data_IF_649466340691
#
_entry.id   IF_649466340691
#
_cell.length_a   1.000
_cell.length_b   1.000
_cell.length_c   1.000
_cell.angle_alpha   90.00
_cell.angle_beta   90.00
_cell.angle_gamma   90.00
#
_symmetry.space_group_name_H-M   'P 1'
#
loop_
_entity.id
_entity.type
_entity.pdbx_description
1 polymer ?
#
# COMPACT_ATOMS: atom_id res chain seq x y z
N UNK A 1 27.78 8.65 0.90
CA UNK A 1 26.41 8.04 0.05
C UNK A 1 27.11 8.11 -1.25
N UNK A 2 26.65 6.78 -2.25
CA UNK A 2 27.01 6.96 -3.19
C UNK A 2 25.63 7.26 -4.41
N UNK A 3 26.22 8.42 -4.81
CA UNK A 3 24.89 9.09 -5.61
C UNK A 3 24.29 8.10 -7.38
N UNK A 4 23.48 6.72 -6.67
CA UNK A 4 22.98 6.10 -7.50
C UNK A 4 22.13 6.89 -8.59
N UNK A 5 21.47 7.16 -8.22
CA UNK A 5 21.00 8.58 -9.53
C UNK A 5 21.48 9.20 -10.24
N UNK A 6 22.60 9.57 -9.87
CA UNK A 6 24.07 10.35 -10.38
C UNK A 6 24.35 9.12 -11.50
N UNK A 7 24.93 7.87 -10.87
CA UNK A 7 25.31 7.33 -11.88
C UNK A 7 24.90 6.50 -12.94
N UNK A 8 23.53 6.22 -12.57
CA UNK A 8 22.11 6.43 -13.49
C UNK A 8 22.09 6.83 -15.01
N UNK A 9 21.94 7.95 -14.11
CA UNK A 9 21.83 9.33 -15.03
C UNK A 9 22.92 9.77 -15.70
N UNK A 10 24.61 9.15 -15.59
CA UNK A 10 25.64 9.08 -15.79
C UNK A 10 25.63 8.24 -17.17
N UNK A 11 25.38 6.86 -17.10
CA UNK A 11 25.00 6.11 -17.66
C UNK A 11 24.13 6.24 -18.84
N UNK A 12 23.10 6.56 -18.46
CA UNK A 12 21.96 7.05 -19.13
C UNK A 12 22.34 8.13 -20.17
N UNK A 13 23.14 9.26 -19.81
CA UNK A 13 23.37 10.20 -20.72
C UNK A 13 24.22 9.86 -21.55
N UNK A 14 25.39 8.82 -21.47
CA UNK A 14 26.55 8.33 -22.21
C UNK A 14 26.33 6.64 -22.70
N UNK A 15 24.72 6.73 -22.46
CA UNK A 15 23.98 5.73 -23.82
C UNK A 15 23.32 6.34 -24.81
N UNK A 16 24.44 7.00 -25.84
CA UNK A 16 23.43 7.21 -26.96
C UNK A 16 22.67 6.29 -28.10
N UNK A 17 21.31 6.81 -27.38
CA UNK A 17 20.62 5.89 -28.48
C UNK A 17 20.40 6.05 -29.55
N UNK A 18 21.82 6.29 -30.56
CA UNK A 18 21.58 6.82 -31.35
C UNK A 18 22.75 5.82 -32.43
N UNK A 19 23.53 5.39 -31.63
CA UNK A 19 23.87 3.98 -32.28
C UNK A 19 23.28 2.25 -31.36
N UNK A 20 23.15 1.77 -32.55
CA UNK A 20 22.67 0.06 -32.26
C UNK A 20 24.46 -0.63 -31.83
N UNK A 21 25.21 0.01 -30.73
CA UNK A 21 26.02 -0.47 -30.69
C UNK A 21 26.03 -2.23 -30.07
N UNK A 22 26.28 -2.84 -30.63
CA UNK A 22 26.06 -4.80 -30.20
C UNK A 22 26.28 -4.74 -28.60
N UNK A 23 24.79 -4.53 -27.72
CA UNK A 23 24.42 -4.74 -26.84
C UNK A 23 25.37 -5.92 -26.06
N UNK A 24 26.62 -6.36 -25.84
CA UNK A 24 27.25 -7.65 -25.96
C UNK A 24 26.64 -7.44 -24.52
N UNK A 25 26.62 -9.31 -23.67
CA UNK A 25 26.32 -9.36 -22.69
C UNK A 25 27.85 -9.08 -21.66
N UNK A 26 27.49 -8.26 -20.62
CA UNK A 26 28.95 -7.88 -19.76
C UNK A 26 29.77 -8.93 -19.70
N UNK A 27 31.16 -8.82 -19.99
CA UNK A 27 31.91 -10.14 -19.49
C UNK A 27 31.84 -10.77 -18.07
N UNK A 28 31.95 -11.84 -17.38
CA UNK A 28 31.65 -12.60 -16.50
C UNK A 28 32.46 -12.15 -15.23
N UNK A 29 34.18 -11.14 -15.72
CA UNK A 29 34.91 -10.72 -14.72
C UNK A 29 34.42 -9.25 -14.38
N UNK A 30 34.06 -8.20 -15.45
CA UNK A 30 33.14 -7.44 -14.86
C UNK A 30 32.41 -7.36 -14.60
N UNK A 31 31.03 -8.54 -14.42
CA UNK A 31 29.84 -8.49 -13.74
C UNK A 31 30.28 -9.43 -12.85
N UNK A 32 31.28 -9.81 -12.29
CA UNK A 32 31.78 -10.51 -10.96
C UNK A 32 32.36 -9.32 -9.68
N UNK A 33 33.31 -8.42 -10.92
CA UNK A 33 33.95 -7.16 -9.99
C UNK A 33 32.53 -6.69 -9.56
N UNK A 34 31.54 -5.79 -10.32
CA UNK A 34 30.36 -5.25 -10.17
C UNK A 34 29.56 -5.78 -8.68
N UNK A 35 29.41 -6.89 -8.93
CA UNK A 35 28.80 -8.02 -8.19
C UNK A 35 29.01 -7.51 -6.65
N UNK A 36 30.20 -7.66 -6.58
CA UNK A 36 31.14 -8.08 -5.52
C UNK A 36 31.24 -6.11 -4.67
N UNK A 37 31.17 -5.31 -5.54
CA UNK A 37 31.13 -4.02 -5.34
C UNK A 37 29.87 -3.61 -4.44
N UNK A 38 28.50 -4.40 -5.00
CA UNK A 38 27.46 -4.27 -4.95
C UNK A 38 27.35 -4.74 -3.55
N UNK A 39 27.61 -5.50 -3.19
CA UNK A 39 27.81 -6.47 -2.30
C UNK A 39 28.08 -6.05 -1.33
N UNK A 40 29.30 -5.42 -1.34
CA UNK A 40 30.33 -4.95 -0.38
C UNK A 40 29.42 -3.48 0.20
N UNK A 41 28.73 -2.45 -0.94
CA UNK A 41 28.24 -1.39 -0.48
C UNK A 41 26.95 -1.85 0.30
N UNK A 42 26.19 -2.54 -0.16
CA UNK A 42 24.93 -2.96 0.49
C UNK A 42 25.55 -3.19 2.31
N UNK A 43 26.29 -4.07 2.51
CA UNK A 43 27.05 -4.59 3.69
C UNK A 43 27.50 -2.95 4.49
N UNK A 44 28.13 -2.53 3.97
CA UNK A 44 27.62 -1.06 4.69
C UNK A 44 26.88 -0.28 5.23
N UNK A 45 25.60 -0.74 4.74
CA UNK A 45 24.70 -0.01 4.72
C UNK A 45 23.68 -0.64 5.79
N UNK A 46 23.71 -2.22 5.63
CA UNK A 46 23.27 -2.83 6.71
C UNK A 46 23.99 -2.21 7.89
N UNK A 47 25.74 -2.21 8.24
CA UNK A 47 26.23 -1.77 9.32
C UNK A 47 25.82 -0.40 9.76
N UNK A 48 25.54 0.33 8.70
CA UNK A 48 25.12 1.83 9.04
C UNK A 48 23.61 2.05 9.93
N UNK A 49 23.16 0.86 9.31
CA UNK A 49 21.54 0.99 9.74
C UNK A 49 21.93 0.42 11.33
N UNK A 50 22.55 -0.41 11.69
CA UNK A 50 22.58 -1.12 13.15
C UNK A 50 23.04 -0.01 13.85
N UNK A 51 24.22 0.92 13.70
CA UNK A 51 24.77 1.90 14.27
C UNK A 51 23.67 2.45 14.61
N UNK A 52 22.93 3.30 13.45
CA UNK A 52 21.77 4.27 13.23
C UNK A 52 20.99 3.72 14.43
N UNK A 53 20.16 2.08 14.36
CA UNK A 53 19.23 1.73 14.91
C UNK A 53 19.57 1.38 16.56
N UNK A 54 20.63 1.44 16.90
CA UNK A 54 21.17 1.18 17.91
C UNK A 54 21.28 2.67 18.75
N UNK A 55 21.63 3.68 18.21
CA UNK A 55 21.60 5.67 18.65
C UNK A 55 20.56 5.52 18.97
N UNK A 56 19.30 5.36 18.15
CA UNK A 56 17.69 5.67 18.30
C UNK A 56 17.00 5.09 19.14
N UNK A 57 17.74 4.01 19.26
CA UNK A 57 17.02 3.11 20.49
C UNK A 57 17.44 3.91 21.85
N UNK A 58 18.16 4.78 22.29
CA UNK A 58 18.97 5.20 23.53
C UNK A 58 17.22 6.01 23.56
N UNK A 59 16.47 6.17 25.18
CA UNK A 59 15.08 6.63 25.67
C UNK A 59 15.55 8.12 25.15
N UNK A 60 14.27 9.33 24.92
CA UNK A 60 14.54 10.47 24.79
C UNK A 60 14.85 11.19 25.98
N UNK A 61 15.90 12.23 25.90
CA UNK A 61 16.31 12.84 26.84
C UNK A 61 15.97 14.17 26.87
N UNK A 62 15.02 14.54 26.09
CA UNK A 62 13.83 15.72 26.60
C UNK A 62 14.39 16.66 25.55
N UNK A 63 15.61 16.90 25.46
CA UNK A 63 16.17 18.09 24.25
C UNK A 63 16.31 17.90 22.70
N UNK A 64 15.97 19.81 22.68
CA UNK A 64 16.44 19.70 21.45
C UNK A 64 17.54 19.53 20.57
N UNK A 65 18.61 19.30 21.00
CA UNK A 65 19.69 18.76 20.63
C UNK A 65 19.61 16.88 20.20
N UNK A 66 18.79 16.46 21.46
CA UNK A 66 18.20 14.61 21.33
C UNK A 66 17.55 14.96 20.22
N UNK A 67 16.52 15.35 19.94
CA UNK A 67 15.56 15.72 18.92
C UNK A 67 15.76 15.82 17.42
N UNK A 68 17.07 16.89 17.48
CA UNK A 68 17.50 16.83 15.98
C UNK A 68 18.80 16.22 15.77
N UNK A 69 19.44 15.10 16.84
CA UNK A 69 20.09 14.34 16.01
C UNK A 69 19.29 12.73 15.74
N UNK A 70 17.95 12.30 16.60
CA UNK A 70 17.34 11.01 16.08
C UNK A 70 16.91 11.62 14.46
N UNK A 71 16.35 12.85 14.55
CA UNK A 71 15.66 13.26 13.17
C UNK A 71 16.90 13.20 12.31
N UNK A 72 17.88 13.38 12.46
CA UNK A 72 18.96 13.20 11.17
C UNK A 72 19.30 11.61 11.35
N UNK A 73 19.52 10.96 11.88
CA UNK A 73 19.96 9.59 11.67
C UNK A 73 18.58 8.75 11.41
N UNK A 74 17.30 9.67 11.84
CA UNK A 74 15.89 8.33 10.90
C UNK A 74 15.91 9.37 9.27
N UNK A 75 15.89 10.32 9.44
CA UNK A 75 16.39 10.44 8.09
C UNK A 75 17.56 10.43 6.97
N UNK A 76 18.77 9.65 7.71
CA UNK A 76 19.97 9.05 6.64
C UNK A 76 19.02 7.63 6.47
N UNK A 77 18.59 6.79 8.03
CA UNK A 77 17.95 5.37 7.34
C UNK A 77 16.92 5.93 6.50
N UNK A 78 16.01 6.63 6.62
CA UNK A 78 15.09 6.52 5.25
C UNK A 78 15.71 6.46 3.84
N UNK A 79 16.50 7.57 3.74
CA UNK A 79 17.56 7.57 2.51
C UNK A 79 18.21 6.09 2.08
N UNK A 80 18.78 5.34 3.05
CA UNK A 80 19.37 3.84 2.77
C UNK A 80 18.17 2.85 2.54
N UNK A 81 17.11 2.97 3.05
CA UNK A 81 16.10 1.98 3.03
C UNK A 81 15.72 2.41 1.49
N UNK A 82 15.35 3.63 0.86
CA UNK A 82 14.88 4.44 -0.32
C UNK A 82 15.34 3.74 -1.39
N UNK A 83 16.95 3.71 -1.08
CA UNK A 83 18.02 3.99 -2.57
C UNK A 83 18.27 2.43 -2.58
N UNK A 84 18.21 1.16 -1.87
CA UNK A 84 18.61 -0.11 -2.42
C UNK A 84 17.30 -1.15 -1.88
N UNK A 85 16.21 -0.50 -1.74
CA UNK A 85 15.19 -1.59 -1.63
C UNK A 85 15.61 -2.48 -0.34
N UNK A 86 15.76 -1.98 1.05
CA UNK A 86 16.52 -2.39 2.15
C UNK A 86 15.68 -3.14 3.43
N UNK A 87 14.49 -3.10 2.94
CA UNK A 87 13.44 -3.01 3.46
C UNK A 87 13.69 -4.76 4.48
N UNK A 88 14.08 -5.26 3.45
CA UNK A 88 14.41 -7.46 4.01
C UNK A 88 15.12 -7.25 5.34
N UNK A 89 16.79 -6.56 4.68
CA UNK A 89 17.90 -6.18 5.32
C UNK A 89 17.29 -5.34 6.84
N UNK A 90 16.64 -4.45 6.67
CA UNK A 90 16.27 -3.77 7.93
C UNK A 90 15.41 -4.47 8.52
N UNK A 91 14.88 -5.40 8.19
CA UNK A 91 13.84 -6.47 8.92
C UNK A 91 14.51 -7.10 9.67
N UNK A 92 15.93 -8.20 9.20
CA UNK A 92 16.66 -9.15 9.58
C UNK A 92 17.73 -8.31 10.75
N UNK A 93 17.73 -7.04 10.94
CA UNK A 93 18.79 -6.69 12.23
C UNK A 93 17.35 -6.04 12.90
N UNK A 94 15.99 -5.89 13.14
CA UNK A 94 15.61 -5.84 13.97
C UNK A 94 14.82 -4.44 13.97
N UNK A 95 14.96 -3.55 12.56
CA UNK A 95 14.94 -2.46 12.36
C UNK A 95 13.22 -2.09 12.39
N UNK A 96 12.61 -2.95 12.11
CA UNK A 96 10.94 -3.08 12.03
C UNK A 96 10.57 -2.45 13.84
N UNK A 97 11.09 -3.48 14.70
CA UNK A 97 10.53 -2.92 16.06
C UNK A 97 11.04 -2.28 16.33
N UNK A 98 12.16 -1.67 15.91
CA UNK A 98 13.03 -0.33 16.86
C UNK A 98 11.91 1.01 16.21
N UNK A 99 11.45 0.77 14.55
CA UNK A 99 10.88 1.77 13.86
C UNK A 99 9.31 1.88 14.87
N UNK A 100 8.24 0.17 14.99
CA UNK A 100 6.88 0.60 16.11
C UNK A 100 7.67 1.40 16.87
N UNK A 101 8.65 0.63 17.91
CA UNK A 101 8.73 1.35 19.31
C UNK A 101 9.00 3.30 19.35
N UNK A 102 9.40 3.15 18.39
CA UNK A 102 9.95 5.20 17.93
C UNK A 102 8.42 5.54 17.98
N UNK A 103 7.95 4.91 16.85
CA UNK A 103 6.43 5.69 16.64
C UNK A 103 5.48 5.59 17.44
N UNK A 104 5.60 4.78 18.82
CA UNK A 104 4.67 5.03 19.43
C UNK A 104 5.05 5.64 21.40
N UNK A 105 6.50 5.76 21.28
CA UNK A 105 7.14 5.87 22.67
C UNK A 105 7.96 6.90 22.42
N UNK A 106 8.37 7.82 21.57
CA UNK A 106 9.07 9.10 21.10
C UNK A 106 8.52 9.95 21.67
N UNK A 107 9.07 10.70 22.75
CA UNK A 107 8.08 12.00 22.60
C UNK A 107 7.98 12.98 21.74
N UNK A 108 9.12 13.17 20.92
CA UNK A 108 9.26 14.06 19.45
C UNK A 108 8.19 13.55 18.47
N UNK A 109 7.26 14.56 17.90
CA UNK A 109 6.12 14.10 16.90
C UNK A 109 7.56 13.53 15.77
N UNK A 110 7.90 14.28 15.81
CA UNK A 110 8.72 14.32 14.11
C UNK A 110 9.57 12.79 14.11
N UNK A 111 10.28 12.61 15.37
CA UNK A 111 10.72 11.29 15.28
C UNK A 111 9.67 9.86 14.87
N UNK A 112 8.54 10.49 15.69
CA UNK A 112 6.84 9.55 15.74
C UNK A 112 6.65 9.19 13.68
N UNK A 113 6.80 10.76 13.22
CA UNK A 113 6.35 10.87 12.00
C UNK A 113 7.45 10.05 10.95
N UNK A 114 8.42 10.35 10.91
CA UNK A 114 10.02 9.35 10.16
C UNK A 114 9.67 8.44 10.36
N UNK A 115 9.48 7.71 11.41
CA UNK A 115 9.41 6.21 11.93
C UNK A 115 8.21 5.52 11.24
N UNK A 116 7.06 5.93 11.09
CA UNK A 116 6.13 5.74 10.64
C UNK A 116 6.35 5.81 8.93
N UNK A 117 7.17 7.36 8.44
CA UNK A 117 7.62 7.19 7.08
C UNK A 117 8.32 5.93 6.83
N UNK A 118 9.41 5.62 7.40
CA UNK A 118 10.00 4.41 6.77
C UNK A 118 9.26 3.33 7.03
N UNK A 119 8.57 3.41 8.09
CA UNK A 119 7.77 2.01 8.10
C UNK A 119 6.87 1.69 6.56
N UNK A 120 6.13 2.64 6.48
CA UNK A 120 5.64 3.02 5.63
C UNK A 120 6.23 2.51 4.01
N UNK A 121 7.15 3.05 3.79
CA UNK A 121 7.71 2.34 2.73
C UNK A 121 7.84 1.11 2.54
N UNK A 122 9.04 0.70 3.84
CA UNK A 122 9.27 -0.95 3.67
C UNK A 122 7.34 -2.05 3.52
N UNK A 123 6.70 -1.41 3.62
CA UNK A 123 5.91 -2.46 3.89
C UNK A 123 4.97 -1.83 2.68
N UNK A 124 4.82 -0.71 1.80
CA UNK A 124 4.16 -0.53 1.17
C UNK A 124 4.55 -1.81 -0.42
N UNK A 125 3.35 -2.50 -0.70
CA UNK A 125 3.56 -3.57 -1.64
C UNK A 125 4.96 -4.42 -1.40
N UNK A 126 4.90 -4.94 -0.23
CA UNK A 126 5.99 -5.80 0.34
C UNK A 126 5.42 -7.40 0.99
N UNK A 127 4.95 -8.11 0.10
CA UNK A 127 4.08 -9.25 1.29
C UNK A 127 4.90 -9.82 2.21
N UNK A 128 5.87 -10.09 2.19
CA UNK A 128 7.08 -10.26 3.30
C UNK A 128 7.37 -9.09 4.39
N UNK A 129 7.32 -8.30 3.91
CA UNK A 129 7.40 -7.74 5.11
C UNK A 129 6.53 -6.86 5.96
N UNK A 130 5.05 -7.01 4.97
CA UNK A 130 3.35 -6.59 5.95
C UNK A 130 3.97 -7.81 6.63
N UNK A 131 4.07 -9.63 6.72
CA UNK A 131 3.06 -10.08 7.38
C UNK A 131 4.15 -10.32 8.23
N UNK A 132 5.84 -10.10 8.43
CA UNK A 132 6.75 -10.00 9.50
C UNK A 132 6.37 -8.80 10.53
N UNK A 133 5.66 -7.69 9.90
CA UNK A 133 5.65 -5.96 10.58
C UNK A 133 4.34 -6.66 11.61
N UNK A 134 3.49 -7.49 10.80
CA UNK A 134 2.03 -7.60 11.57
C UNK A 134 1.91 -8.83 12.85
N UNK A 135 3.46 -9.59 12.57
CA UNK A 135 4.19 -10.44 13.76
C UNK A 135 4.90 -9.38 14.80
N UNK A 136 5.40 -9.02 14.46
CA UNK A 136 6.10 -7.29 15.64
C UNK A 136 4.91 -6.38 16.25
N UNK A 137 3.80 -6.89 15.94
CA UNK A 137 2.75 -6.18 16.54
C UNK A 137 2.39 -4.82 15.64
N UNK A 138 2.25 -4.16 14.58
CA UNK A 138 2.22 -3.13 14.01
C UNK A 138 0.69 -2.47 13.94
N UNK A 139 0.05 -3.67 13.86
CA UNK A 139 -1.54 -3.35 14.55
C UNK A 139 -1.87 -2.46 15.68
N UNK A 140 -0.95 -2.76 16.31
CA UNK A 140 -1.22 -1.49 17.57
C UNK A 140 -0.72 -0.18 17.49
N UNK A 141 -0.59 0.41 15.78
CA UNK A 141 -0.61 1.73 15.66
C UNK A 141 -1.93 2.41 15.28
N UNK A 142 -2.96 1.04 15.74
CA UNK A 142 -4.87 1.69 16.34
C UNK A 142 -4.99 1.80 17.02
N UNK A 143 -3.80 1.74 18.48
CA UNK A 143 -3.94 2.65 19.79
C UNK A 143 -3.11 3.87 19.50
N UNK A 144 -2.27 3.89 18.47
CA UNK A 144 -1.88 5.17 18.20
C UNK A 144 -2.51 6.02 17.84
N UNK A 145 -3.46 4.76 16.95
CA UNK A 145 -4.75 6.57 16.03
C UNK A 145 -5.74 7.37 16.97
N UNK A 146 -6.17 6.72 18.22
CA UNK A 146 -7.10 6.36 19.01
C UNK A 146 -6.64 7.02 20.24
N UNK A 147 -5.21 7.13 20.67
CA UNK A 147 -5.15 7.46 21.77
C UNK A 147 -3.90 9.10 21.54
N UNK A 148 -3.56 9.38 20.30
CA UNK A 148 -2.71 10.66 20.54
C UNK A 148 -4.02 12.09 19.83
N UNK A 149 -3.05 12.98 20.46
CA UNK A 149 -3.95 13.79 20.87
C UNK A 149 -3.66 15.05 19.26
N UNK A 150 -2.38 14.30 18.63
CA UNK A 150 -1.99 15.34 17.13
C UNK A 150 -2.28 14.30 16.06
N UNK A 151 -2.94 15.29 15.03
CA UNK A 151 -3.50 14.70 14.27
C UNK A 151 -3.08 13.79 13.27
N UNK A 152 -1.72 14.97 13.25
CA UNK A 152 -0.51 14.36 11.79
C UNK A 152 -0.17 13.28 12.46
N UNK A 153 -0.19 12.77 13.52
CA UNK A 153 0.15 11.16 14.04
C UNK A 153 -0.77 10.46 13.56
N UNK A 154 -2.33 10.85 13.86
CA UNK A 154 -2.90 9.96 13.33
C UNK A 154 -3.13 9.18 12.12
N UNK A 155 -2.87 10.86 11.04
CA UNK A 155 -2.99 10.58 9.78
C UNK A 155 -1.85 9.45 9.32
N UNK A 156 -0.42 9.63 9.75
CA UNK A 156 0.74 8.21 9.60
C UNK A 156 0.26 7.21 9.62
N UNK A 157 -0.26 6.98 11.75
CA UNK A 157 -0.76 6.28 11.82
C UNK A 157 -1.46 5.19 10.75
N UNK A 158 -2.51 5.70 10.38
CA UNK A 158 -3.18 5.25 9.63
C UNK A 158 -3.02 5.34 8.16
N UNK A 159 -1.85 5.41 7.63
CA UNK A 159 -0.90 5.66 6.57
C UNK A 159 -0.09 4.33 6.55
N UNK A 160 0.35 3.58 7.61
CA UNK A 160 1.33 2.38 8.08
C UNK A 160 0.11 1.83 8.02
N UNK A 161 -0.97 1.64 8.71
CA UNK A 161 -1.90 0.36 8.72
C UNK A 161 -2.68 0.28 7.28
N UNK A 162 -2.31 1.17 6.30
CA UNK A 162 -2.80 1.34 4.80
C UNK A 162 -1.72 0.17 4.30
N UNK A 163 -0.54 0.67 4.74
CA UNK A 163 0.38 0.44 3.76
C UNK A 163 0.49 -1.71 4.29
N UNK A 164 0.09 -2.10 5.67
CA UNK A 164 0.07 -3.63 5.66
C UNK A 164 -0.50 -4.62 4.60
N UNK A 165 -2.03 -3.53 4.86
CA UNK A 165 -3.13 -4.49 4.20
C UNK A 165 -3.11 -4.03 2.43
N UNK A 166 -2.27 -3.59 2.04
CA UNK A 166 -2.43 -3.34 0.69
C UNK A 166 -1.83 -4.50 -0.06
N UNK A 167 -2.31 -4.80 -1.49
CA UNK A 167 -1.76 -5.42 -2.74
C UNK A 167 -2.27 -6.97 -1.94
N UNK A 168 -1.33 -8.05 -2.64
CA UNK A 168 -1.28 -9.21 -2.56
C UNK A 168 -1.73 -10.11 -1.10
N UNK A 169 -1.11 -9.48 -0.12
CA UNK A 169 -1.44 -10.04 1.03
C UNK A 169 -2.79 -10.80 1.49
N UNK A 170 -3.00 -11.11 1.60
CA UNK A 170 -4.36 -11.85 1.87
C UNK A 170 -4.42 -12.16 3.58
N UNK A 171 -3.41 -12.55 3.82
CA UNK A 171 -2.87 -13.06 5.55
C UNK A 171 -3.44 -11.68 6.18
N UNK A 172 -2.37 -10.32 5.92
CA UNK A 172 -2.72 -9.07 6.79
C UNK A 172 -3.90 -8.46 6.23
N UNK A 173 -4.56 -9.07 5.40
CA UNK A 173 -6.29 -8.61 5.13
C UNK A 173 -7.26 -9.05 6.40
N UNK A 174 -6.82 -10.33 6.02
CA UNK A 174 -7.65 -11.76 7.16
C UNK A 174 -7.61 -10.59 8.85
N UNK A 175 -5.70 -10.68 8.81
CA UNK A 175 -5.69 -10.11 10.48
C UNK A 175 -6.31 -8.80 10.56
N UNK A 176 -6.32 -8.30 10.03
CA UNK A 176 -7.01 -6.73 10.31
C UNK A 176 -8.41 -6.35 10.01
N UNK A 177 -9.59 -7.75 9.48
CA UNK A 177 -10.80 -7.99 9.98
C UNK A 177 -10.87 -8.52 11.46
N UNK A 178 -10.44 -9.52 11.48
CA UNK A 178 -9.92 -10.15 12.89
C UNK A 178 -10.07 -9.06 13.70
N UNK A 179 -9.45 -7.93 13.81
CA UNK A 179 -9.16 -7.00 14.86
C UNK A 179 -10.11 -5.92 14.56
N UNK A 180 -11.67 -5.89 13.81
CA UNK A 180 -12.37 -5.24 13.88
C UNK A 180 -12.20 -4.01 12.85
N UNK A 181 -10.97 -4.49 12.25
CA UNK A 181 -10.43 -3.27 11.27
C UNK A 181 -11.19 -2.48 10.27
N UNK A 182 -12.30 -3.40 10.04
CA UNK A 182 -13.02 -2.93 8.76
C UNK A 182 -14.60 -1.88 9.33
N UNK A 183 -15.23 -2.23 10.34
CA UNK A 183 -15.16 -1.64 11.31
C UNK A 183 -14.83 -0.11 11.74
N UNK A 184 -13.89 -0.11 11.79
CA UNK A 184 -13.13 0.95 12.48
C UNK A 184 -13.02 1.87 11.26
N UNK A 185 -12.77 1.16 10.21
CA UNK A 185 -12.73 1.84 8.95
C UNK A 185 -14.06 2.97 8.25
N UNK A 186 -15.11 2.13 9.02
CA UNK A 186 -16.67 2.48 8.82
C UNK A 186 -16.80 3.99 9.90
N UNK A 187 -16.07 3.90 10.69
CA UNK A 187 -16.23 4.35 12.00
C UNK A 187 -15.65 6.07 11.76
N UNK A 188 -14.42 5.68 10.62
CA UNK A 188 -13.36 7.12 10.23
C UNK A 188 -14.40 7.84 9.64
N UNK A 189 -14.85 7.06 8.76
CA UNK A 189 -15.71 7.70 7.64
C UNK A 189 -17.57 8.48 7.78
N UNK A 190 -17.70 7.80 9.27
CA UNK A 190 -19.02 7.51 9.90
C UNK A 190 -18.69 9.43 10.94
N UNK A 191 -17.56 9.59 11.06
CA UNK A 191 -17.43 10.65 11.78
C UNK A 191 -17.54 11.92 11.51
N UNK A 192 -18.79 12.45 12.11
CA UNK A 192 -19.40 13.61 12.59
C UNK A 192 -18.82 15.01 13.54
N UNK A 193 -17.73 14.39 13.97
CA UNK A 193 -17.45 14.86 15.39
C UNK A 193 -16.38 15.96 15.11
N UNK A 194 -15.50 15.93 14.25
CA UNK A 194 -14.14 16.18 13.80
C UNK A 194 -13.33 15.52 13.99
N UNK A 195 -13.56 13.94 15.30
CA UNK A 195 -11.79 13.35 15.23
C UNK A 195 -11.12 12.68 14.59
N UNK A 196 -11.72 12.51 13.34
CA UNK A 196 -10.85 12.17 11.61
C UNK A 196 -10.61 13.26 11.04
N UNK A 197 -9.81 13.95 10.40
CA UNK A 197 -9.60 14.46 9.64
C UNK A 197 -10.34 14.07 8.08
N UNK A 198 -10.12 14.58 6.86
CA UNK A 198 -10.69 14.04 5.88
C UNK A 198 -9.91 13.41 4.89
N UNK A 199 -8.55 13.71 5.28
CA UNK A 199 -7.22 13.05 4.77
C UNK A 199 -7.55 11.56 5.63
N UNK A 200 -7.88 11.45 6.37
CA UNK A 200 -8.15 9.87 7.05
C UNK A 200 -9.37 9.27 6.44
N UNK A 201 -10.53 9.67 6.46
CA UNK A 201 -11.74 9.55 5.48
C UNK A 201 -11.51 8.91 3.95
N UNK A 202 -10.49 9.63 3.53
CA UNK A 202 -10.18 9.14 2.27
C UNK A 202 -9.22 8.30 1.90
N UNK A 203 -8.44 7.80 3.19
CA UNK A 203 -7.62 6.71 3.39
C UNK A 203 -8.35 5.60 3.50
N UNK A 204 -9.61 5.93 4.27
CA UNK A 204 -10.12 4.98 5.08
C UNK A 204 -10.77 4.18 3.83
N UNK A 205 -11.45 5.46 3.33
CA UNK A 205 -12.23 4.67 2.18
C UNK A 205 -11.53 3.74 0.83
N UNK A 206 -10.00 4.80 0.71
CA UNK A 206 -9.17 3.62 -0.09
C UNK A 206 -8.56 2.20 0.49
N UNK A 207 -8.58 2.01 1.84
CA UNK A 207 -8.32 0.58 2.51
C UNK A 207 -10.11 0.12 2.22
N UNK A 208 -10.63 0.76 2.18
CA UNK A 208 -12.56 -0.58 2.03
C UNK A 208 -12.10 -0.96 0.64
N UNK A 209 -12.10 0.13 -0.32
CA UNK A 209 -11.78 -0.08 -1.85
C UNK A 209 -10.98 -1.45 -2.51
N UNK A 210 -9.34 -1.46 -1.33
CA UNK A 210 -8.50 -2.58 -1.39
C UNK A 210 -9.06 -3.98 -0.97
N UNK A 211 -9.77 -3.77 0.37
CA UNK A 211 -10.41 -4.85 1.22
C UNK A 211 -12.07 -5.52 -0.26
N UNK A 212 -12.17 -4.66 -0.32
CA UNK A 212 -13.70 -5.39 -0.99
C UNK A 212 -13.14 -5.79 -2.83
N UNK A 213 -11.98 -5.21 -2.79
CA UNK A 213 -11.18 -5.81 -4.64
C UNK A 213 -10.97 -6.96 -3.90
N UNK A 214 -10.17 -7.42 -2.96
CA UNK A 214 -9.53 -8.67 -2.70
C UNK A 214 -10.66 -9.30 -1.94
N UNK A 215 -12.14 -9.27 -1.53
CA UNK A 215 -12.90 -9.73 -0.57
C UNK A 215 -13.27 -11.33 -1.18
N UNK A 216 -13.57 -11.58 -2.38
CA UNK A 216 -14.17 -12.81 -2.93
C UNK A 216 -12.27 -13.93 -2.62
N UNK A 217 -11.55 -13.37 -2.67
CA UNK A 217 -10.39 -14.24 -2.45
C UNK A 217 -9.58 -14.51 -0.96
N UNK A 218 -10.23 -13.67 -0.04
CA UNK A 218 -9.73 -13.84 1.18
C UNK A 218 -9.54 -15.05 1.46
N UNK A 219 -10.61 -15.85 1.13
CA UNK A 219 -10.34 -17.41 1.20
C UNK A 219 -8.95 -18.76 0.93
N UNK A 220 -8.27 -17.76 -0.11
CA UNK A 220 -7.37 -18.54 -0.64
C UNK A 220 -5.86 -18.38 0.56
N UNK A 221 -5.39 -18.89 0.37
CA UNK A 221 -3.70 -18.95 1.01
C UNK A 221 -3.14 -19.18 0.05
N UNK A 222 -2.00 -17.91 0.39
CA UNK A 222 -0.39 -17.54 -1.22
C UNK A 222 0.84 -18.00 -0.34
N UNK A 223 0.85 -19.55 -0.27
CA UNK A 223 1.98 -20.00 0.38
C UNK A 223 3.45 -19.49 -0.10
N UNK A 224 3.53 -19.11 -1.41
CA UNK A 224 4.35 -17.96 -2.27
C UNK A 224 4.39 -16.96 -2.93
N UNK A 225 4.93 -15.91 -1.87
CA UNK A 225 4.44 -14.39 -1.58
C UNK A 225 5.84 -13.54 -2.81
N UNK A 226 6.36 -14.26 -3.14
CA UNK A 226 7.81 -13.89 -3.87
C UNK A 226 7.08 -12.91 -4.88
N UNK A 227 5.99 -13.83 -5.61
CA UNK A 227 5.84 -13.63 -6.99
C UNK A 227 4.60 -12.45 -6.65
N UNK A 228 4.85 -11.73 -6.00
CA UNK A 228 3.93 -10.72 -5.13
C UNK A 228 4.60 -9.33 -4.86
N UNK A 229 6.05 -10.08 -4.50
CA UNK A 229 6.64 -8.79 -3.82
C UNK A 229 6.99 -8.13 -5.49
N UNK A 230 7.42 -6.57 -4.93
CA UNK A 230 8.07 -5.49 -5.73
C UNK A 230 9.56 -5.71 -6.07
N UNK A 231 10.22 -6.54 -5.05
CA UNK A 231 11.73 -6.27 -4.93
C UNK A 231 12.28 -7.90 -5.29
N UNK A 232 13.22 -7.10 -6.29
CA UNK A 232 13.92 -8.49 -7.17
C UNK A 232 14.91 -9.51 -6.05
N UNK A 233 15.33 -8.88 -4.62
CA UNK A 233 15.88 -9.60 -3.95
C UNK A 233 14.98 -11.28 -2.97
N UNK A 234 15.72 -11.92 -3.59
CA UNK A 234 15.50 -13.64 -2.92
C UNK A 234 16.02 -13.62 -1.75
N UNK A 235 15.73 -13.81 -0.59
CA UNK A 235 16.68 -14.83 0.71
C UNK A 235 16.33 -16.14 0.54
N UNK A 236 17.68 -17.04 0.38
CA UNK A 236 17.34 -18.48 0.85
C UNK A 236 18.24 -18.80 1.35
N UNK A 237 17.74 -19.58 2.92
CA UNK A 237 18.37 -20.18 3.92
C UNK A 237 19.50 -19.01 4.31
N UNK A 238 18.90 -18.24 4.81
CA UNK A 238 19.45 -16.87 6.33
C UNK A 238 21.47 -17.24 5.32
N UNK A 239 21.45 -17.01 4.39
CA UNK A 239 22.78 -16.84 4.03
C UNK A 239 22.59 -15.78 2.92
N UNK A 240 23.29 -14.27 2.53
CA UNK A 240 23.16 -13.31 1.23
C UNK A 240 23.80 -14.13 0.66
N UNK A 241 23.13 -15.09 -0.23
CA UNK A 241 23.66 -15.87 -1.57
C UNK A 241 23.46 -15.26 -3.29
N UNK A 242 24.44 -14.75 -3.68
CA UNK A 242 24.34 -14.70 -5.21
C UNK A 242 23.52 -14.26 -6.05
N UNK A 243 23.01 -13.58 -6.37
CA UNK A 243 22.32 -12.85 -7.66
C UNK A 243 21.93 -13.78 -8.52
N UNK A 244 21.17 -15.18 -8.30
CA UNK A 244 20.77 -16.14 -9.62
C UNK A 244 19.43 -14.87 -10.16
N UNK A 245 20.14 -14.50 -11.54
CA UNK A 245 19.36 -13.46 -12.46
C UNK A 245 18.48 -14.47 -13.07
N UNK A 246 16.99 -14.72 -12.61
CA UNK A 246 16.18 -14.93 -13.31
C UNK A 246 15.83 -14.00 -14.36
N UNK A 247 15.77 -13.62 -15.52
CA UNK A 247 15.84 -12.51 -16.43
C UNK A 247 14.32 -12.93 -16.63
N UNK A 248 13.64 -11.78 -15.46
CA UNK A 248 12.29 -11.55 -15.86
C UNK A 248 11.38 -10.56 -16.80
N UNK A 249 12.96 -10.63 -17.78
CA UNK A 249 12.66 -9.33 -18.80
C UNK A 249 11.08 -9.75 -19.87
N UNK A 250 10.65 -10.65 -19.95
CA UNK A 250 9.74 -11.17 -20.40
C UNK A 250 8.29 -10.94 -19.90
N UNK A 251 8.72 -10.97 -18.35
CA UNK A 251 7.58 -11.32 -17.45
C UNK A 251 6.66 -9.70 -17.32
N UNK A 252 7.32 -8.56 -17.40
CA UNK A 252 7.21 -7.42 -16.75
C UNK A 252 6.23 -6.29 -18.21
N UNK A 253 6.37 -7.34 -19.37
CA UNK A 253 5.72 -6.91 -20.58
C UNK A 253 4.29 -7.56 -21.04
N UNK A 254 3.88 -8.84 -19.90
CA UNK A 254 2.85 -9.31 -19.65
C UNK A 254 2.21 -9.69 -18.25
N UNK A 255 2.42 -8.70 -17.55
CA UNK A 255 1.37 -8.45 -16.21
C UNK A 255 -0.26 -8.72 -16.99
N UNK A 256 -0.84 -9.64 -17.51
CA UNK A 256 -1.92 -10.40 -17.34
C UNK A 256 -2.67 -10.63 -16.06
N UNK A 257 -3.70 -9.99 -16.04
CA UNK A 257 -4.22 -10.53 -15.12
C UNK A 257 -4.65 -11.75 -14.56
N UNK A 258 -3.89 -12.77 -15.56
CA UNK A 258 -4.12 -14.03 -15.48
C UNK A 258 -3.21 -14.93 -14.82
N UNK A 259 -2.18 -14.88 -14.72
CA UNK A 259 -1.08 -15.40 -14.01
C UNK A 259 -1.65 -16.37 -12.31
N UNK A 260 -2.91 -15.18 -12.41
CA UNK A 260 -3.82 -15.92 -10.81
C UNK A 260 -4.30 -17.27 -10.77
N UNK A 261 -4.49 -17.88 -12.03
CA UNK A 261 -5.16 -19.12 -12.35
C UNK A 261 -4.63 -20.44 -12.00
N UNK A 262 -3.37 -20.58 -11.63
CA UNK A 262 -2.25 -21.30 -11.24
C UNK A 262 -1.97 -21.42 -9.37
N UNK A 263 -2.28 -19.71 -8.84
CA UNK A 263 -2.57 -19.86 -7.58
C UNK A 263 -3.52 -20.14 -7.01
N UNK A 264 -4.82 -20.07 -7.48
CA UNK A 264 -6.18 -20.71 -7.47
C UNK A 264 -6.59 -21.98 -6.83
N UNK A 265 -5.88 -22.89 -7.70
CA UNK A 265 -6.06 -24.37 -7.53
C UNK A 265 -5.47 -24.93 -6.34
N UNK A 266 -4.69 -24.86 -5.32
CA UNK A 266 -4.17 -25.35 -4.24
C UNK A 266 -4.09 -24.95 -2.87
N UNK A 267 -4.45 -24.09 -2.39
CA UNK A 267 -4.13 -22.94 -0.74
C UNK A 267 -5.51 -23.12 -0.76
N UNK A 268 -6.76 -23.46 -0.88
CA UNK A 268 -7.96 -23.25 -0.11
C UNK A 268 -7.40 -24.25 1.10
N UNK A 269 -8.00 -23.29 2.16
CA UNK A 269 -7.72 -23.98 3.65
C UNK A 269 -8.94 -24.06 4.32
N UNK A 270 -9.91 -24.56 4.61
CA UNK A 270 -11.22 -24.76 5.26
C UNK A 270 -11.65 -24.04 6.54
N UNK A 271 -10.59 -23.17 6.99
CA UNK A 271 -10.04 -22.09 8.03
C UNK A 271 -10.65 -20.72 7.92
N UNK A 272 -10.21 -20.56 6.52
CA UNK A 272 -10.50 -19.16 5.43
C UNK A 272 -11.42 -19.34 4.79
N UNK A 273 -12.45 -20.06 5.11
CA UNK A 273 -14.00 -20.08 4.46
C UNK A 273 -14.60 -19.07 4.84
N UNK A 274 -14.56 -18.66 6.37
CA UNK A 274 -15.50 -17.30 6.48
C UNK A 274 -14.81 -16.24 6.38
N UNK A 275 -13.88 -15.88 5.78
CA UNK A 275 -13.81 -14.48 5.26
C UNK A 275 -14.23 -14.10 3.66
N UNK A 276 -14.64 -14.72 3.15
CA UNK A 276 -15.25 -14.71 1.62
C UNK A 276 -16.28 -14.25 1.46
N UNK A 277 -16.26 -13.08 0.89
CA UNK A 277 -17.42 -12.18 0.73
C UNK A 277 -17.25 -11.32 1.81
N UNK A 278 -16.86 -11.68 2.88
CA UNK A 278 -17.30 -11.25 4.68
C UNK A 278 -17.16 -9.23 3.88
N UNK A 279 -16.59 -8.79 3.57
CA UNK A 279 -16.38 -7.06 3.76
C UNK A 279 -17.71 -7.02 2.87
N UNK A 280 -18.05 -6.99 1.68
CA UNK A 280 -19.18 -6.85 0.90
C UNK A 280 -20.57 -7.54 1.78
N UNK A 281 -20.57 -8.14 2.61
CA UNK A 281 -22.11 -8.43 3.24
C UNK A 281 -21.77 -7.53 4.67
N UNK A 282 -20.40 -7.52 5.04
CA UNK A 282 -20.82 -6.42 6.49
C UNK A 282 -20.79 -5.43 5.82
N UNK A 283 -20.56 -4.40 4.67
CA UNK A 283 -21.02 -3.24 4.00
C UNK A 283 -21.97 -3.05 3.82
N UNK A 284 -22.79 -4.05 3.33
CA UNK A 284 -24.16 -4.21 2.71
C UNK A 284 -25.45 -4.10 4.40
N UNK A 285 -24.78 -4.74 5.26
CA UNK A 285 -25.52 -4.34 6.53
C UNK A 285 -25.68 -3.07 7.21
N UNK A 286 -24.15 -2.44 6.78
CA UNK A 286 -24.20 -1.63 7.04
C UNK A 286 -24.47 -0.18 6.60
N UNK A 287 -25.50 -0.78 5.65
CA UNK A 287 -26.12 0.46 4.68
C UNK A 287 -25.19 1.47 3.85
N UNK A 288 -23.61 0.63 3.74
CA UNK A 288 -22.75 1.77 3.28
C UNK A 288 -23.42 2.31 1.98
N UNK A 289 -23.98 1.44 0.83
CA UNK A 289 -24.40 2.09 -0.25
C UNK A 289 -25.06 3.93 0.26
N UNK A 290 -26.00 3.46 0.54
CA UNK A 290 -26.76 4.75 0.96
C UNK A 290 -26.20 5.77 1.87
N UNK A 291 -25.66 5.18 3.08
CA UNK A 291 -25.06 6.08 4.04
C UNK A 291 -23.47 7.16 2.91
N UNK A 292 -23.51 7.12 1.99
CA UNK A 292 -21.74 7.31 1.53
C UNK A 292 -22.44 7.48 0.05
N UNK A 293 -23.64 7.56 -0.58
CA UNK A 293 -24.24 8.30 -1.78
C UNK A 293 -24.06 9.65 -1.50
N UNK A 294 -23.75 10.41 -0.87
CA UNK A 294 -23.74 11.66 -0.89
C UNK A 294 -22.04 11.82 -1.02
N UNK A 295 -20.98 11.30 -1.76
CA UNK A 295 -19.99 11.74 -2.53
C UNK A 295 -20.20 12.03 -3.46
N UNK A 296 -21.23 11.45 -4.40
CA UNK A 296 -21.53 12.05 -5.63
C UNK A 296 -22.54 13.41 -5.80
N UNK A 297 -22.90 13.98 -5.22
CA UNK A 297 -23.31 15.27 -5.12
C UNK A 297 -22.65 16.08 -4.90
N UNK A 298 -21.38 16.53 -4.80
CA UNK A 298 -20.21 17.30 -5.25
C UNK A 298 -19.27 16.92 -6.59
N UNK A 299 -18.88 18.01 -7.00
CA UNK A 299 -17.96 18.03 -7.75
C UNK A 299 -16.49 19.05 -8.02
N UNK A 300 -16.65 18.86 -6.44
CA UNK A 300 -15.55 19.62 -6.02
C UNK A 300 -13.78 19.03 -6.41
N UNK A 301 -13.00 19.14 -6.31
CA UNK A 301 -11.66 18.45 -7.01
C UNK A 301 -11.18 17.34 -5.67
N UNK A 302 -11.16 18.15 -4.33
CA UNK A 302 -10.23 17.47 -3.37
C UNK A 302 -11.31 16.51 -2.90
N UNK A 303 -12.43 16.47 -3.27
CA UNK A 303 -13.28 14.69 -3.13
C UNK A 303 -12.82 13.96 -4.10
N UNK A 304 -12.36 14.07 -5.22
CA UNK A 304 -12.34 13.15 -6.15
C UNK A 304 -12.07 12.31 -6.43
N UNK A 305 -10.93 11.71 -5.73
CA UNK A 305 -10.21 9.93 -5.31
C UNK A 305 -11.45 9.42 -4.67
N UNK A 306 -12.30 10.14 -3.40
CA UNK A 306 -12.83 9.63 -2.70
C UNK A 306 -14.08 9.56 -3.67
N UNK A 307 -15.28 10.26 -4.32
CA UNK A 307 -15.90 9.61 -5.44
C UNK A 307 -15.39 8.17 -6.52
N UNK A 308 -14.35 8.24 -6.70
CA UNK A 308 -13.67 7.29 -7.87
C UNK A 308 -13.71 6.33 -6.86
N UNK A 309 -13.22 6.22 -5.38
CA UNK A 309 -13.21 4.74 -4.45
C UNK A 309 -14.77 4.03 -4.10
N UNK A 310 -15.90 5.24 -3.96
CA UNK A 310 -16.72 5.08 -3.91
C UNK A 310 -17.77 4.15 -4.63
N UNK A 311 -17.59 4.70 -6.43
CA UNK A 311 -18.19 4.12 -7.41
C UNK A 311 -17.52 2.89 -7.55
N UNK A 312 -16.14 2.85 -7.23
CA UNK A 312 -15.72 1.44 -7.36
C UNK A 312 -16.11 0.29 -6.37
N UNK A 313 -15.90 0.47 -4.92
CA UNK A 313 -16.44 -0.17 -3.98
C UNK A 313 -18.76 -0.75 -4.71
N UNK A 314 -19.25 0.86 -5.06
CA UNK A 314 -20.52 0.23 -5.34
C UNK A 314 -20.37 -0.53 -6.42
N UNK A 315 -19.55 -0.50 -7.51
CA UNK A 315 -19.63 -1.60 -8.66
C UNK A 315 -19.88 -2.72 -8.09
N UNK A 316 -18.67 -3.25 -7.27
CA UNK A 316 -18.01 -4.47 -6.21
C UNK A 316 -19.19 -5.18 -5.43
N UNK A 317 -19.77 -4.07 -4.65
CA UNK A 317 -21.33 -4.59 -4.16
C UNK A 317 -22.28 -5.02 -4.70
N UNK A 318 -22.60 -4.16 -6.08
CA UNK A 318 -23.89 -4.25 -6.89
C UNK A 318 -23.53 -5.91 -7.74
N UNK A 319 -22.41 -6.01 -8.21
CA UNK A 319 -21.57 -7.52 -8.59
C UNK A 319 -21.97 -8.68 -7.76
N UNK A 320 -21.99 -8.14 -6.40
CA UNK A 320 -21.98 -9.12 -5.38
C UNK A 320 -23.82 -9.19 -5.21
N UNK A 321 -24.57 -8.79 -4.77
CA UNK A 321 -25.69 -8.68 -4.39
C UNK A 321 -26.87 -8.68 -5.85
N UNK A 322 -27.34 -9.33 -6.46
CA UNK A 322 -28.46 -8.80 -7.60
C UNK A 322 -29.87 -8.56 -6.65
N UNK A 323 -29.89 -8.68 -5.68
CA UNK A 323 -31.44 -8.19 -4.89
C UNK A 323 -31.01 -6.53 -5.17
N UNK A 324 -29.82 -6.35 -4.19
CA UNK A 324 -29.38 -4.85 -4.47
C UNK A 324 -29.37 -4.16 -5.10
N UNK A 325 -28.42 -5.04 -6.94
CA UNK A 325 -28.04 -4.35 -7.71
C UNK A 325 -29.79 -4.17 -8.30
N UNK A 326 -30.66 -4.71 -8.36
CA UNK A 326 -32.17 -4.34 -8.74
C UNK A 326 -32.65 -3.30 -8.13
N UNK A 327 -32.74 -3.43 -6.90
CA UNK A 327 -33.05 -2.49 -5.63
C UNK A 327 -32.66 -0.72 -6.09
N UNK A 328 -31.68 -0.68 -6.49
CA UNK A 328 -30.57 0.46 -6.78
C UNK A 328 -31.08 0.44 -8.26
N UNK A 329 -31.22 -0.06 -9.10
CA UNK A 329 -31.73 0.53 -10.31
C UNK A 329 -32.79 0.96 -10.50
N UNK A 330 -33.82 0.58 -9.74
CA UNK A 330 -34.87 1.19 -9.44
C UNK A 330 -35.13 2.22 -9.10
N UNK A 331 -34.71 2.71 -8.10
CA UNK A 331 -34.21 3.67 -6.75
C UNK A 331 -33.73 4.49 -7.72
N UNK A 332 -32.18 4.32 -7.96
CA UNK A 332 -31.14 5.96 -7.65
C UNK A 332 -30.71 5.47 -9.96
N UNK A 333 -30.96 4.77 -10.58
CA UNK A 333 -30.53 4.63 -11.76
C UNK A 333 -30.48 5.78 -12.45
N UNK A 334 -31.27 6.49 -12.94
CA UNK A 334 -31.47 7.94 -13.13
C UNK A 334 -31.07 9.08 -12.57
N UNK A 335 -31.32 8.99 -11.29
CA UNK A 335 -29.92 9.65 -10.52
C UNK A 335 -28.61 9.72 -10.39
N UNK A 336 -28.26 8.50 -10.94
CA UNK A 336 -26.58 8.22 -11.35
C UNK A 336 -26.21 8.73 -12.84
N UNK A 337 -27.75 8.50 -13.70
CA UNK A 337 -26.97 8.79 -14.59
C UNK A 337 -27.17 10.48 -15.05
N UNK A 338 -27.69 11.29 -14.04
CA UNK A 338 -27.47 12.82 -13.91
C UNK A 338 -26.59 13.08 -13.59
N UNK A 339 -25.76 12.35 -12.61
CA UNK A 339 -24.61 12.82 -12.28
C UNK A 339 -23.69 12.82 -13.08
N UNK A 340 -23.41 11.69 -13.78
CA UNK A 340 -22.40 11.26 -14.63
C UNK A 340 -22.30 12.71 -15.43
N UNK A 341 -23.51 12.82 -15.97
CA UNK A 341 -23.77 13.63 -16.96
C UNK A 341 -23.02 14.90 -16.65
N UNK A 342 -23.26 15.22 -15.11
CA UNK A 342 -22.72 16.66 -14.78
C UNK A 342 -21.66 16.66 -14.66
N UNK A 343 -20.76 15.37 -14.17
CA UNK A 343 -19.48 15.32 -14.48
C UNK A 343 -18.95 15.69 -15.81
N UNK A 344 -19.66 14.54 -16.52
CA UNK A 344 -18.77 15.23 -18.18
C UNK A 344 -18.89 16.87 -18.45
N UNK A 345 -20.66 17.48 -18.17
CA UNK A 345 -20.30 18.59 -18.45
C UNK A 345 -19.63 19.55 -17.72
N UNK A 346 -19.24 19.27 -16.65
CA UNK A 346 -18.04 19.98 -15.98
C UNK A 346 -16.84 19.82 -16.25
N UNK A 347 -15.76 18.61 -17.02
CA UNK A 347 -14.88 18.37 -17.43
C UNK A 347 -14.96 18.98 -18.91
N UNK A 348 -15.93 19.08 -19.87
CA UNK A 348 -15.78 19.95 -20.67
C UNK A 348 -15.90 21.19 -21.07
N UNK A 349 -15.65 21.76 -19.68
CA UNK A 349 -15.48 22.79 -19.47
C UNK A 349 -13.90 23.29 -18.54
N UNK A 350 -12.94 22.63 -18.03
CA UNK A 350 -11.86 22.65 -17.75
C UNK A 350 -11.07 21.89 -18.55
N UNK A 351 -10.34 22.41 -19.23
CA UNK A 351 -8.99 21.77 -19.21
C UNK A 351 -8.37 20.78 -19.71
N UNK A 352 -8.77 19.92 -17.71
CA UNK A 352 -8.33 18.64 -18.01
C UNK A 352 -9.58 17.68 -17.46
N UNK A 353 -9.72 17.08 -18.46
CA UNK A 353 -10.61 15.78 -18.84
C UNK A 353 -10.25 14.98 -17.91
N UNK A 354 -10.95 14.62 -16.81
CA UNK A 354 -10.98 13.75 -15.72
C UNK A 354 -11.85 12.40 -16.80
N UNK A 355 -10.98 11.71 -17.64
CA UNK A 355 -11.62 10.56 -18.14
C UNK A 355 -11.97 9.47 -16.89
N UNK A 356 -10.80 9.25 -16.23
CA UNK A 356 -10.83 7.76 -15.22
C UNK A 356 -12.43 8.22 -14.37
N UNK A 357 -12.86 8.89 -13.72
CA UNK A 357 -13.84 9.26 -12.80
C UNK A 357 -14.96 8.65 -13.93
N UNK A 358 -15.34 9.55 -15.11
CA UNK A 358 -16.54 8.93 -16.39
C UNK A 358 -16.11 7.73 -16.56
N UNK A 359 -14.63 6.98 -16.72
CA UNK A 359 -15.11 5.20 -16.83
C UNK A 359 -15.30 4.53 -15.44
N UNK A 360 -15.29 5.06 -14.28
CA UNK A 360 -16.11 4.46 -12.95
C UNK A 360 -17.54 4.50 -12.93
N UNK A 361 -18.20 5.60 -13.61
CA UNK A 361 -19.54 5.77 -13.75
C UNK A 361 -19.54 4.39 -14.40
N UNK A 362 -18.87 4.44 -15.58
CA UNK A 362 -19.38 3.82 -16.67
C UNK A 362 -19.60 2.23 -16.55
N UNK A 363 -18.40 1.39 -15.35
CA UNK A 363 -18.14 0.71 -14.94
C UNK A 363 -19.98 0.17 -14.23
N UNK A 364 -20.47 1.06 -13.05
CA UNK A 364 -21.58 1.03 -12.37
C UNK A 364 -22.95 1.04 -13.47
N UNK A 365 -22.48 1.41 -14.54
CA UNK A 365 -24.06 1.83 -15.40
C UNK A 365 -23.64 0.07 -16.00
N UNK A 366 -23.03 -0.39 -16.65
CA UNK A 366 -22.75 -1.79 -17.47
C UNK A 366 -23.08 -2.83 -16.55
N UNK A 367 -22.61 -2.48 -14.74
CA UNK A 367 -23.22 -3.64 -14.23
C UNK A 367 -24.86 -3.18 -13.99
N UNK A 368 -25.61 -2.22 -13.79
CA UNK A 368 -26.82 -2.25 -13.73
C UNK A 368 -27.54 -2.36 -14.65
N UNK A 369 -26.95 -2.73 -16.35
CA UNK A 369 -27.74 -3.19 -17.39
C UNK A 369 -27.57 -4.81 -17.38
N UNK A 370 -26.62 -5.14 -17.35
CA UNK A 370 -26.29 -6.72 -17.29
C UNK A 370 -27.53 -7.36 -16.77
N UNK A 371 -28.40 -7.79 -18.04
CA UNK A 371 -29.70 -8.67 -17.52
C UNK A 371 -28.96 -9.69 -16.95
N UNK A 372 -29.77 -10.36 -15.62
CA UNK A 372 -29.52 -11.98 -15.03
C UNK A 372 -29.99 -12.54 -15.96
#
# INVERSE_FOLDING_TARGET
>A
MLDWKGLLKWSVTHSDGTQKKDLKPMDEETKNWLMEALAEHALQDVKRMQEILSKVHEDDKGTQEDENEKIALLEELEDIVDNLDMADSLYHIGGLVELIRQAKQSKYPRVQHISLSIFITCNQNNPHIQQWSIVEGAFQFLNLILNSDNMKTKEWALAAISSLIRGENLQSKRDFIEIEGVQFNLEILKDKTGKYSDKMKAKALTMLKDLVFYDHRLHFTYNNLDKFSNTNAKVVNGKPSQLIKTNNSEKNNKVSYDQNEELKQENEKPENAKYKDSVKKYLIEQNFINDFFFYLDTLENNLLDSRVCYLDILKHILEFSPELQTQFKNEKLQILKQKMLSVMKHNSKNENLNEFEISQYKDVLVQLEKKQ
#
